data_IF_130160316961
#
_entry.id   IF_130160316961
#
_cell.length_a   1.000
_cell.length_b   1.000
_cell.length_c   1.000
_cell.angle_alpha   90.00
_cell.angle_beta   90.00
_cell.angle_gamma   90.00
#
_symmetry.space_group_name_H-M   'P 1'
#
loop_
_entity.id
_entity.type
_entity.pdbx_description
1 polymer ?
#
# COMPACT_ATOMS: atom_id res chain seq x y z
N UNK A 1 4.79 36.59 12.36
CA UNK A 1 5.88 35.86 13.29
C UNK A 1 7.35 36.22 12.29
N UNK A 2 8.37 36.95 13.51
CA UNK A 2 10.18 37.07 12.59
C UNK A 2 10.65 35.96 12.13
N UNK A 3 11.27 36.18 11.26
CA UNK A 3 12.13 34.88 10.26
C UNK A 3 12.79 34.29 11.52
N UNK A 4 13.49 34.83 12.17
CA UNK A 4 14.16 34.49 13.57
C UNK A 4 13.45 33.21 14.65
N UNK A 5 12.06 33.36 14.95
CA UNK A 5 11.37 32.67 15.98
C UNK A 5 11.13 31.21 15.19
N UNK A 6 10.49 31.20 13.54
CA UNK A 6 10.42 30.36 12.77
C UNK A 6 12.30 29.40 13.01
N UNK A 7 12.82 30.05 12.36
CA UNK A 7 14.33 29.21 12.21
C UNK A 7 14.72 28.37 14.12
N UNK A 8 14.14 29.36 14.84
CA UNK A 8 14.67 28.91 16.54
C UNK A 8 13.96 27.77 16.99
N UNK A 9 12.57 27.94 15.95
CA UNK A 9 11.62 26.35 16.51
C UNK A 9 12.16 25.50 15.79
N UNK A 10 12.60 25.59 14.07
CA UNK A 10 13.24 24.35 13.29
C UNK A 10 14.35 23.67 14.25
N UNK A 11 15.62 24.67 14.79
CA UNK A 11 16.45 24.51 15.81
C UNK A 11 16.17 23.47 17.09
N UNK A 12 15.57 24.51 17.59
CA UNK A 12 14.28 23.44 19.22
C UNK A 12 14.11 22.19 19.24
N UNK A 13 13.26 22.23 18.06
CA UNK A 13 12.52 21.08 17.25
C UNK A 13 13.82 19.70 16.90
N UNK A 14 15.08 19.99 16.10
CA UNK A 14 15.94 19.12 16.00
C UNK A 14 16.71 18.69 17.24
N UNK A 15 17.13 19.48 18.19
CA UNK A 15 17.77 19.71 19.35
C UNK A 15 16.96 18.54 20.37
N UNK A 16 15.47 18.76 20.60
CA UNK A 16 14.65 17.37 21.38
C UNK A 16 14.17 16.22 20.69
N UNK A 17 14.34 16.48 19.16
CA UNK A 17 14.33 14.85 18.41
C UNK A 17 15.93 14.45 18.27
N UNK A 18 16.85 14.63 18.43
CA UNK A 18 17.94 14.36 18.76
C UNK A 18 18.08 13.78 20.14
N UNK A 19 17.68 14.64 20.92
CA UNK A 19 17.30 13.97 22.52
C UNK A 19 16.49 12.25 22.67
N UNK A 20 15.69 12.45 21.86
CA UNK A 20 14.25 11.58 21.82
C UNK A 20 15.26 10.34 21.33
N UNK A 21 15.91 10.57 20.01
CA UNK A 21 16.54 10.23 19.08
C UNK A 21 17.81 8.88 20.18
N UNK A 22 18.80 9.70 21.30
CA UNK A 22 19.67 9.09 21.92
C UNK A 22 18.91 8.27 23.18
N UNK A 23 17.85 8.58 23.78
CA UNK A 23 16.59 8.18 24.62
C UNK A 23 16.34 6.39 23.99
N UNK A 24 16.11 6.66 22.50
CA UNK A 24 15.51 5.43 21.92
C UNK A 24 16.90 3.96 21.80
N UNK A 25 17.98 5.27 21.67
CA UNK A 25 18.79 4.24 21.08
C UNK A 25 19.82 3.48 22.64
N UNK A 26 19.17 4.28 23.87
CA UNK A 26 19.59 3.78 25.22
C UNK A 26 18.88 3.03 25.68
N UNK A 27 17.22 2.50 25.67
CA UNK A 27 16.54 1.97 25.35
C UNK A 27 16.20 0.52 24.58
N UNK A 28 16.97 0.72 23.18
CA UNK A 28 17.46 -0.25 22.54
C UNK A 28 18.46 -1.34 22.92
N UNK A 29 19.02 -0.60 23.21
CA UNK A 29 20.62 -0.73 24.17
C UNK A 29 20.48 -2.31 25.64
N UNK A 30 19.34 -0.93 26.26
CA UNK A 30 19.20 -1.87 27.92
C UNK A 30 17.99 -3.05 27.33
N UNK A 31 17.27 -3.08 26.66
CA UNK A 31 16.09 -3.82 26.21
C UNK A 31 16.85 -5.27 25.59
N UNK A 32 18.16 -4.65 24.82
CA UNK A 32 18.73 -6.18 24.26
C UNK A 32 19.80 -6.68 25.45
N UNK A 33 20.19 -5.96 26.33
CA UNK A 33 20.98 -6.36 27.36
C UNK A 33 20.00 -7.25 28.50
N UNK A 34 18.54 -6.88 28.72
CA UNK A 34 17.71 -7.44 29.49
C UNK A 34 17.37 -9.02 28.72
N UNK A 35 17.86 -8.74 27.85
CA UNK A 35 16.94 -10.42 26.73
C UNK A 35 15.97 -10.06 26.51
N UNK A 36 15.40 -8.81 25.95
CA UNK A 36 14.31 -8.45 24.97
C UNK A 36 14.50 -7.79 23.62
N UNK A 37 14.64 -8.99 22.85
CA UNK A 37 15.18 -8.27 21.40
C UNK A 37 14.37 -8.18 21.08
N UNK A 38 12.90 -8.58 20.88
CA UNK A 38 11.98 -7.88 19.93
C UNK A 38 11.87 -6.49 20.28
N UNK A 39 11.54 -5.87 21.43
CA UNK A 39 11.35 -4.18 21.77
C UNK A 39 12.47 -3.59 21.87
N UNK A 40 14.58 -4.49 21.93
CA UNK A 40 15.43 -3.74 21.46
C UNK A 40 15.44 -3.59 19.63
N UNK A 41 15.04 -4.55 18.66
CA UNK A 41 14.63 -4.35 17.22
C UNK A 41 13.88 -3.07 16.82
N UNK A 42 12.06 -3.41 18.16
CA UNK A 42 11.44 -1.96 17.69
C UNK A 42 11.82 -0.38 17.95
N UNK A 43 12.80 -0.08 19.15
CA UNK A 43 13.01 0.89 19.39
C UNK A 43 14.52 1.58 18.25
N UNK A 44 15.21 -0.12 18.21
CA UNK A 44 16.13 0.68 16.92
C UNK A 44 15.54 1.45 15.65
N UNK A 45 14.40 0.05 14.98
CA UNK A 45 13.42 0.63 13.82
C UNK A 45 13.51 2.34 14.26
N UNK A 46 12.95 2.50 15.34
CA UNK A 46 12.43 3.74 15.59
C UNK A 46 13.32 5.04 15.31
N UNK A 47 14.65 4.50 15.76
CA UNK A 47 16.25 5.33 15.82
C UNK A 47 16.39 5.17 13.97
N UNK A 48 15.70 4.25 13.20
CA UNK A 48 16.51 4.18 11.82
C UNK A 48 15.17 4.91 11.23
N UNK A 49 14.20 5.19 11.45
CA UNK A 49 12.93 5.99 10.89
C UNK A 49 13.33 6.98 11.38
N UNK A 50 13.43 7.51 12.67
CA UNK A 50 13.47 9.08 12.63
C UNK A 50 14.95 9.77 12.49
N UNK A 51 15.56 8.81 12.35
CA UNK A 51 16.97 9.66 11.33
C UNK A 51 17.41 9.54 10.03
N UNK A 52 16.29 8.69 9.72
CA UNK A 52 15.97 8.75 7.91
C UNK A 52 16.10 9.91 7.04
N UNK A 53 15.50 10.79 7.39
CA UNK A 53 15.06 12.20 6.76
C UNK A 53 16.57 12.84 7.30
N UNK A 54 17.07 13.13 8.08
CA UNK A 54 18.66 13.97 8.14
C UNK A 54 19.68 13.12 7.52
N UNK A 55 19.52 11.70 7.50
CA UNK A 55 20.70 11.08 6.74
C UNK A 55 20.67 11.10 5.19
N UNK A 56 19.05 11.39 4.94
CA UNK A 56 18.59 11.46 2.98
C UNK A 56 18.76 13.16 2.47
N UNK A 57 18.62 13.84 3.82
CA UNK A 57 18.72 15.16 3.06
C UNK A 57 20.38 15.73 3.90
N UNK A 58 20.68 14.76 3.87
CA UNK A 58 22.63 15.20 4.84
C UNK A 58 22.68 16.78 5.82
N UNK A 59 21.57 16.40 5.98
CA UNK A 59 21.19 17.47 7.59
C UNK A 59 20.43 17.23 8.47
N UNK A 60 21.30 17.66 9.31
CA UNK A 60 20.89 17.14 10.93
C UNK A 60 19.79 17.95 11.61
N UNK A 61 19.06 19.21 10.70
CA UNK A 61 18.38 19.90 11.06
C UNK A 61 17.18 19.27 10.98
N UNK A 62 16.80 18.22 9.53
CA UNK A 62 15.79 17.54 9.39
C UNK A 62 14.98 16.42 10.05
N UNK A 63 14.30 16.78 10.97
CA UNK A 63 14.40 16.12 12.01
C UNK A 63 12.33 15.48 11.80
N UNK A 64 11.87 14.82 12.43
CA UNK A 64 10.04 14.60 12.85
C UNK A 64 9.73 15.60 13.68
N UNK A 65 8.82 15.88 14.02
CA UNK A 65 8.57 16.74 15.42
C UNK A 65 8.99 15.72 16.38
N UNK A 66 9.30 16.21 17.28
CA UNK A 66 10.30 15.52 18.87
C UNK A 66 8.87 14.92 19.28
N UNK A 67 7.76 15.39 19.50
CA UNK A 67 6.85 15.26 20.26
C UNK A 67 5.97 13.77 19.41
N UNK A 68 6.10 13.31 18.38
CA UNK A 68 5.68 12.27 17.78
C UNK A 68 6.68 11.25 17.78
N UNK A 69 7.89 11.78 18.03
CA UNK A 69 8.99 10.53 18.16
C UNK A 69 8.63 10.15 20.01
N UNK A 70 8.49 11.05 21.10
CA UNK A 70 8.10 10.85 22.29
C UNK A 70 7.32 9.64 22.18
N UNK A 71 6.08 10.07 21.34
CA UNK A 71 5.12 8.66 20.87
C UNK A 71 5.90 7.09 21.16
N UNK A 72 6.75 7.15 19.96
CA UNK A 72 7.42 6.10 19.92
C UNK A 72 8.01 5.44 21.06
N UNK A 73 9.14 6.54 21.69
CA UNK A 73 9.89 6.24 23.17
C UNK A 73 9.30 5.67 24.59
N UNK A 74 8.04 6.24 24.19
CA UNK A 74 7.38 5.60 25.75
C UNK A 74 6.93 4.28 25.79
N UNK A 75 6.68 3.42 24.62
CA UNK A 75 6.03 2.07 24.88
C UNK A 75 7.82 1.57 25.44
N UNK A 76 8.71 1.51 24.42
CA UNK A 76 10.26 0.75 24.91
C UNK A 76 10.38 0.64 26.85
N UNK A 77 10.10 2.08 26.73
CA UNK A 77 10.75 2.45 28.03
C UNK A 77 9.51 1.97 29.30
N UNK A 78 8.53 1.97 28.64
CA UNK A 78 7.10 1.41 29.61
C UNK A 78 7.54 -0.60 30.04
N UNK A 79 8.37 -0.93 29.14
CA UNK A 79 8.69 -2.39 29.07
C UNK A 79 9.83 -2.68 30.21
N UNK A 80 10.73 -1.47 30.82
CA UNK A 80 11.60 -1.59 31.70
C UNK A 80 11.25 -1.57 32.75
N UNK A 81 9.77 -1.20 33.26
CA UNK A 81 9.04 -1.20 34.73
C UNK A 81 7.87 -2.28 34.62
N UNK A 82 7.86 -3.23 35.54
CA UNK A 82 6.83 -4.24 36.08
C UNK A 82 5.46 -3.11 35.88
N UNK A 83 4.68 -3.59 34.91
CA UNK A 83 3.04 -3.06 34.78
C UNK A 83 2.13 -4.04 34.54
N UNK A 84 0.61 -3.90 34.75
CA UNK A 84 -0.07 -4.78 34.98
C UNK A 84 -0.24 -5.42 33.47
N UNK A 85 -0.42 -6.63 32.88
CA UNK A 85 -0.51 -7.43 32.23
C UNK A 85 -1.23 -6.94 30.65
N UNK A 86 -2.79 -6.35 31.25
CA UNK A 86 -3.94 -5.62 30.47
C UNK A 86 -2.55 -4.35 29.67
N UNK A 87 -2.17 -3.36 30.91
CA UNK A 87 -1.05 -2.17 30.43
C UNK A 87 -0.40 -2.36 29.13
N UNK A 88 0.47 -3.84 29.40
CA UNK A 88 1.86 -4.21 28.13
C UNK A 88 1.05 -4.31 27.07
N UNK A 89 -0.39 -5.33 27.03
CA UNK A 89 -1.48 -5.50 25.74
C UNK A 89 -1.66 -3.78 25.04
N UNK A 90 -2.26 -2.91 26.24
CA UNK A 90 -2.02 -1.98 25.19
C UNK A 90 -1.17 -1.07 25.08
N UNK A 91 0.15 -1.04 25.73
CA UNK A 91 0.91 -0.58 25.23
C UNK A 91 1.96 -1.11 23.85
N UNK A 92 1.79 -2.38 24.04
CA UNK A 92 2.36 -2.90 22.69
C UNK A 92 1.52 -2.71 21.20
N UNK A 93 0.17 -2.46 21.34
CA UNK A 93 -0.57 -1.83 20.61
C UNK A 93 -0.56 -0.33 19.90
N UNK A 94 -0.30 0.23 20.95
CA UNK A 94 0.13 1.68 21.06
C UNK A 94 1.33 1.69 19.72
N UNK A 95 2.84 0.97 20.45
CA UNK A 95 3.68 0.86 19.83
C UNK A 95 3.60 0.65 18.57
N UNK A 96 3.55 -0.16 18.14
CA UNK A 96 3.14 -0.66 16.69
C UNK A 96 2.71 0.25 15.95
N UNK A 97 1.19 0.84 16.41
CA UNK A 97 0.57 2.21 15.79
C UNK A 97 1.57 3.48 15.70
N UNK A 98 2.18 3.46 16.94
CA UNK A 98 3.10 5.09 16.60
C UNK A 98 3.94 4.79 15.49
N UNK A 99 4.56 3.80 15.96
CA UNK A 99 5.80 3.85 15.05
C UNK A 99 5.40 3.82 13.26
N UNK A 100 4.46 2.95 12.82
CA UNK A 100 3.48 2.96 11.77
C UNK A 100 2.94 4.25 11.51
N UNK A 101 3.02 5.16 12.21
CA UNK A 101 2.25 6.49 12.26
C UNK A 101 3.64 7.58 11.57
N UNK A 102 4.83 7.23 12.21
CA UNK A 102 5.77 8.19 12.08
C UNK A 102 6.52 7.50 11.15
N UNK A 103 6.21 6.71 10.15
CA UNK A 103 6.33 6.26 8.83
C UNK A 103 5.33 6.65 8.11
N UNK A 104 4.54 6.94 7.59
CA UNK A 104 3.12 7.73 7.08
C UNK A 104 3.16 9.37 7.87
N UNK A 105 3.76 9.94 8.60
CA UNK A 105 3.87 11.24 8.86
C UNK A 105 5.63 11.21 8.12
N UNK A 106 6.31 10.71 7.60
CA UNK A 106 7.58 11.08 7.36
C UNK A 106 7.49 10.85 5.92
N UNK A 107 6.34 10.06 5.45
CA UNK A 107 6.19 10.12 3.87
C UNK A 107 5.59 11.56 3.45
N UNK A 108 4.27 11.68 4.21
CA UNK A 108 3.95 12.98 3.88
C UNK A 108 4.48 14.20 3.57
N UNK A 109 5.52 14.34 5.13
CA UNK A 109 6.11 15.77 5.49
C UNK A 109 7.82 15.51 4.55
N UNK A 110 8.30 14.29 4.44
CA UNK A 110 9.78 14.34 3.85
C UNK A 110 9.75 13.95 2.15
N UNK A 111 8.84 13.68 2.29
CA UNK A 111 8.13 13.17 0.55
C UNK A 111 7.53 13.70 -0.07
N UNK A 112 7.90 14.09 -1.92
CA UNK A 112 7.15 14.94 -3.02
C UNK A 112 5.41 13.91 -2.76
N UNK A 113 5.08 12.49 -2.06
CA UNK A 113 3.43 12.49 -2.25
C UNK A 113 2.53 13.10 -1.13
N UNK A 114 2.04 13.70 -2.35
CA UNK A 114 0.73 15.01 -1.56
C UNK A 114 -0.62 13.51 -1.45
N UNK A 115 -0.87 13.40 0.05
CA UNK A 115 -1.69 12.50 0.54
C UNK A 115 -3.17 13.50 0.72
N UNK A 116 -4.28 13.09 0.01
CA UNK A 116 -5.52 13.46 0.71
C UNK A 116 -5.69 13.25 1.93
N UNK A 117 -6.39 14.06 2.61
CA UNK A 117 -6.89 13.67 4.23
C UNK A 117 -7.41 11.42 3.79
N UNK A 118 -8.27 11.20 3.21
CA UNK A 118 -8.68 10.00 2.85
C UNK A 118 -7.85 8.93 2.66
N UNK A 119 -6.62 9.45 1.82
CA UNK A 119 -5.98 8.46 1.57
C UNK A 119 -4.52 8.30 2.28
N UNK A 120 -4.25 9.49 3.18
CA UNK A 120 -3.49 9.35 4.78
C UNK A 120 -4.19 8.49 5.56
N UNK A 121 -5.20 8.53 6.21
CA UNK A 121 -6.22 7.57 7.03
C UNK A 121 -5.96 6.18 6.38
N UNK A 122 -6.18 5.93 4.91
CA UNK A 122 -6.09 4.91 4.89
C UNK A 122 -5.06 4.53 4.69
N UNK A 123 -3.95 5.07 4.39
CA UNK A 123 -2.32 4.44 4.77
C UNK A 123 -2.11 3.84 6.06
N UNK A 124 -2.42 5.33 6.99
CA UNK A 124 -2.29 5.01 8.19
C UNK A 124 -2.83 3.76 8.89
N UNK A 125 -4.26 3.11 8.34
CA UNK A 125 -4.65 2.03 8.62
C UNK A 125 -4.26 0.97 8.17
N UNK A 126 -3.48 0.41 6.67
CA UNK A 126 -2.80 -0.33 6.09
C UNK A 126 -1.69 -0.26 6.20
N UNK A 127 -0.85 0.27 6.95
CA UNK A 127 0.53 0.53 7.34
C UNK A 127 0.69 -0.11 9.11
N UNK A 128 -0.74 0.30 10.14
CA UNK A 128 -0.50 -0.47 11.41
C UNK A 128 -0.97 -1.63 11.03
N UNK A 129 -1.98 -1.93 10.23
CA UNK A 129 -2.46 -3.44 10.42
C UNK A 129 -1.55 -4.46 9.77
N UNK A 130 -0.16 -3.89 8.99
CA UNK A 130 0.87 -4.36 8.18
C UNK A 130 1.77 -4.73 9.75
N UNK A 131 2.08 -3.54 10.20
CA UNK A 131 3.14 -3.21 11.41
C UNK A 131 2.52 -4.50 12.49
N UNK A 132 1.43 -4.76 12.67
CA UNK A 132 1.03 -5.67 13.64
C UNK A 132 1.28 -7.33 13.23
N UNK A 133 1.13 -7.43 11.76
CA UNK A 133 1.66 -8.70 11.02
C UNK A 133 2.98 -8.57 11.18
N UNK A 134 4.07 -7.55 10.98
CA UNK A 134 5.63 -7.59 11.13
C UNK A 134 5.83 -8.12 12.44
N UNK A 135 5.30 -7.41 13.56
CA UNK A 135 5.25 -7.69 15.16
C UNK A 135 5.26 -8.87 15.49
N UNK A 136 4.00 -9.78 14.59
CA UNK A 136 3.76 -11.11 15.12
C UNK A 136 4.50 -11.85 14.98
N UNK A 137 5.44 -11.61 13.32
CA UNK A 137 6.40 -12.35 12.98
C UNK A 137 7.83 -12.43 13.99
N UNK A 138 7.65 -10.81 14.14
CA UNK A 138 9.48 -10.70 15.11
C UNK A 138 9.19 -11.49 16.35
N UNK A 139 7.99 -11.93 16.69
CA UNK A 139 7.52 -12.60 18.13
C UNK A 139 7.70 -14.09 18.27
N UNK A 140 7.20 -14.43 17.14
CA UNK A 140 7.26 -15.88 16.75
C UNK A 140 8.78 -15.90 16.43
N UNK A 141 9.72 -15.14 15.67
CA UNK A 141 10.86 -15.83 15.63
C UNK A 141 11.74 -15.98 16.66
N UNK A 142 11.53 -14.98 17.58
CA UNK A 142 12.15 -14.47 19.30
C UNK A 142 11.76 -15.65 19.68
N UNK A 143 10.43 -16.23 20.09
CA UNK A 143 10.16 -17.44 20.36
C UNK A 143 11.16 -18.25 20.05
N UNK A 144 11.10 -18.50 19.07
CA UNK A 144 11.55 -20.01 18.39
C UNK A 144 13.05 -20.28 18.39
N UNK A 145 13.96 -19.16 18.16
CA UNK A 145 15.10 -18.91 18.07
C UNK A 145 15.92 -18.63 19.73
N UNK A 146 15.75 -17.91 20.28
CA UNK A 146 15.60 -17.17 20.98
C UNK A 146 14.98 -17.83 22.57
N UNK A 147 14.03 -18.25 22.26
CA UNK A 147 13.06 -18.99 23.49
C UNK A 147 12.37 -17.92 24.64
N UNK A 148 12.63 -16.89 23.91
CA UNK A 148 11.74 -15.52 24.93
C UNK A 148 10.38 -15.52 25.45
N UNK A 149 9.45 -16.85 24.66
CA UNK A 149 8.20 -17.02 25.22
C UNK A 149 7.15 -15.49 24.75
N UNK A 150 7.26 -15.30 24.31
CA UNK A 150 6.09 -14.02 23.92
C UNK A 150 4.82 -14.14 23.62
N UNK A 151 4.50 -15.72 22.92
CA UNK A 151 3.03 -16.31 22.41
C UNK A 151 2.86 -17.41 22.77
N UNK A 152 1.98 -16.99 24.28
CA UNK A 152 1.35 -17.90 24.86
C UNK A 152 0.43 -19.25 24.18
N UNK A 153 -0.23 -18.31 23.09
CA UNK A 153 -1.34 -19.51 22.38
C UNK A 153 -2.24 -18.79 21.29
N UNK A 154 -2.80 -19.11 20.28
CA UNK A 154 -3.24 -18.94 19.60
C UNK A 154 -4.51 -18.08 19.77
N UNK A 155 -5.38 -18.36 20.73
CA UNK A 155 -6.30 -17.29 20.82
C UNK A 155 -6.20 -15.89 21.37
N UNK A 156 -4.92 -16.11 22.25
CA UNK A 156 -4.55 -15.04 22.57
C UNK A 156 -3.68 -14.16 21.70
N UNK A 157 -2.89 -14.41 21.00
CA UNK A 157 -2.67 -14.18 19.87
C UNK A 157 -3.37 -13.58 19.27
N UNK A 158 -4.48 -13.98 18.39
CA UNK A 158 -5.78 -13.31 17.95
C UNK A 158 -6.04 -12.41 18.28
N UNK A 159 -6.67 -12.38 19.56
CA UNK A 159 -6.96 -10.81 20.34
C UNK A 159 -6.05 -10.00 20.21
N UNK A 160 -4.67 -10.16 20.46
CA UNK A 160 -3.74 -9.16 20.67
C UNK A 160 -4.07 -8.79 19.13
N UNK A 161 -3.59 -9.26 18.15
CA UNK A 161 -3.88 -9.22 16.99
C UNK A 161 -5.02 -7.79 16.18
N UNK A 162 -6.30 -8.74 16.92
CA UNK A 162 -7.72 -7.73 16.71
C UNK A 162 -7.52 -6.44 17.09
N UNK A 163 -7.18 -6.30 18.45
CA UNK A 163 -7.19 -5.22 19.43
C UNK A 163 -6.01 -4.22 19.07
N UNK A 164 -4.98 -4.88 18.67
CA UNK A 164 -3.68 -3.71 17.92
C UNK A 164 -4.39 -3.06 16.54
N UNK A 165 -5.36 -3.72 15.68
CA UNK A 165 -5.57 -3.75 14.52
C UNK A 165 -6.16 -2.59 14.74
N UNK A 166 -7.47 -2.67 15.45
CA UNK A 166 -9.04 -1.84 16.02
C UNK A 166 -7.98 -0.63 16.52
N UNK A 167 -7.23 -0.63 17.25
CA UNK A 167 -6.24 0.37 17.88
C UNK A 167 -5.50 1.31 16.93
N UNK A 168 -5.03 0.36 15.84
CA UNK A 168 -4.60 1.30 14.65
C UNK A 168 -5.60 2.43 13.70
N UNK A 169 -7.03 1.76 13.52
CA UNK A 169 -8.00 2.10 12.81
C UNK A 169 -8.54 3.39 13.42
N UNK A 170 -8.31 3.33 15.20
CA UNK A 170 -8.52 4.38 15.74
C UNK A 170 -7.51 5.66 15.92
N UNK A 171 -6.45 5.64 15.97
CA UNK A 171 -4.91 6.02 15.86
C UNK A 171 -5.39 7.22 14.40
N UNK A 172 -5.84 6.55 13.25
CA UNK A 172 -6.00 6.99 11.80
C UNK A 172 -6.62 8.62 12.04
N UNK A 173 -7.57 8.41 12.55
CA UNK A 173 -8.21 9.80 12.73
C UNK A 173 -7.31 10.72 13.89
N UNK A 174 -6.59 10.28 14.45
CA UNK A 174 -5.78 11.25 15.78
C UNK A 174 -4.81 12.08 14.97
N UNK A 175 -4.08 11.04 14.00
CA UNK A 175 -2.95 10.89 12.73
C UNK A 175 -3.14 12.37 11.99
N UNK A 176 -4.46 11.70 11.51
CA UNK A 176 -5.20 13.13 10.46
C UNK A 176 -5.59 14.61 11.19
N UNK A 177 -6.03 14.32 12.32
CA UNK A 177 -5.91 15.69 13.22
C UNK A 177 -4.63 16.40 13.79
N UNK A 178 -3.71 15.41 13.77
CA UNK A 178 -2.05 16.24 14.39
C UNK A 178 -1.21 17.09 12.85
N UNK A 179 -1.38 15.76 11.58
CA UNK A 179 -0.97 16.72 10.40
C UNK A 179 -1.82 17.84 9.96
N UNK A 180 -3.09 17.76 10.05
CA UNK A 180 -4.00 19.13 9.56
C UNK A 180 -3.55 20.01 10.66
N UNK A 181 -3.49 19.56 11.81
CA UNK A 181 -2.66 21.31 12.94
C UNK A 181 -1.87 21.85 12.66
N UNK A 182 -0.73 21.23 11.94
CA UNK A 182 1.42 21.18 11.10
C UNK A 182 1.09 21.76 10.26
N UNK A 183 -0.47 21.55 9.12
CA UNK A 183 0.06 22.10 7.58
C UNK A 183 0.05 23.40 7.48
N UNK A 184 -0.17 24.36 8.90
CA UNK A 184 -0.21 26.15 8.83
C UNK A 184 0.98 26.42 8.89
N UNK A 185 2.24 25.29 9.22
CA UNK A 185 3.04 25.69 9.52
C UNK A 185 4.54 25.57 8.46
N UNK A 186 3.72 24.14 7.54
CA UNK A 186 5.16 24.05 6.36
C UNK A 186 4.74 24.74 5.26
N UNK A 187 3.65 25.73 4.99
CA UNK A 187 3.26 25.64 3.76
C UNK A 187 3.84 27.40 3.88
N UNK A 188 4.10 27.97 4.65
CA UNK A 188 4.38 29.53 4.79
C UNK A 188 6.11 29.55 4.77
N UNK A 189 6.80 28.46 4.93
CA UNK A 189 8.24 28.49 4.89
C UNK A 189 8.67 28.06 3.88
N UNK A 190 7.85 27.67 2.51
CA UNK A 190 8.85 27.37 1.43
C UNK A 190 8.57 28.62 0.42
N UNK A 191 7.59 29.63 0.49
CA UNK A 191 7.34 30.51 -0.49
C UNK A 191 8.05 31.87 0.06
N UNK A 192 9.24 32.00 -0.50
CA UNK A 192 10.31 32.87 0.07
C UNK A 192 11.61 32.65 -1.09
N UNK A 193 10.83 32.51 -2.35
CA UNK A 193 12.02 32.22 -3.13
C UNK A 193 11.81 32.58 -4.55
N UNK A 194 11.04 33.25 -4.70
CA UNK A 194 10.83 34.38 -6.21
C UNK A 194 11.94 35.36 -5.74
N UNK A 195 13.12 35.44 -5.63
CA UNK A 195 13.81 36.52 -5.79
C UNK A 195 13.63 37.58 -7.34
N UNK A 196 12.49 38.60 -7.30
CA UNK A 196 12.49 39.48 -8.25
C UNK A 196 14.15 40.01 -7.88
N UNK A 197 15.24 39.67 -8.74
CA UNK A 197 16.06 40.68 -8.61
C UNK A 197 15.78 42.17 -9.13
N UNK A 198 16.35 43.23 -8.61
CA UNK A 198 16.03 44.31 -9.15
C UNK A 198 16.53 44.89 -10.66
N UNK A 199 15.82 45.80 -10.95
CA UNK A 199 15.82 46.37 -12.47
C UNK A 199 15.18 47.95 -11.93
N UNK A 200 16.75 48.82 -11.71
CA UNK A 200 16.36 49.88 -11.45
C UNK A 200 16.37 50.85 -12.96
N UNK A 201 15.02 51.44 -13.01
CA UNK A 201 14.50 52.53 -14.07
C UNK A 201 13.96 53.89 -13.29
N UNK A 202 14.89 54.94 -13.26
CA UNK A 202 14.26 56.03 -13.14
C UNK A 202 13.37 56.68 -14.29
N UNK A 203 12.15 56.90 -14.16
CA UNK A 203 11.77 58.24 -14.75
C UNK A 203 10.99 58.92 -14.02
N UNK A 204 11.06 60.50 -13.60
CA UNK A 204 10.30 61.20 -13.26
C UNK A 204 8.94 61.59 -13.85
N UNK A 205 7.96 62.54 -13.20
CA UNK A 205 6.69 63.39 -14.01
C UNK A 205 5.84 62.89 -13.59
N UNK A 206 4.81 63.77 -13.49
CA UNK A 206 4.35 65.10 -13.25
C UNK A 206 3.18 64.88 -12.89
N UNK A 207 2.89 66.12 -11.79
CA UNK A 207 0.95 66.16 -11.03
C UNK A 207 -0.13 65.59 -11.96
N UNK A 208 -1.15 65.34 -11.38
CA UNK A 208 -2.68 65.93 -11.86
C UNK A 208 -3.73 65.07 -12.01
N UNK A 209 -4.75 65.57 -10.82
CA UNK A 209 -6.11 65.38 -10.86
C UNK A 209 -6.82 64.72 -11.83
N UNK A 210 -8.20 63.88 -10.63
CA UNK A 210 -8.98 63.95 -11.64
C UNK A 210 -10.14 62.80 -11.85
N UNK A 211 -11.16 62.39 -11.72
CA UNK A 211 -12.39 62.49 -11.96
C UNK A 211 -13.26 61.04 -12.60
N UNK A 212 -13.91 59.75 -11.67
CA UNK A 212 -15.06 59.74 -12.46
C UNK A 212 -14.29 58.53 -13.30
N UNK A 213 -15.87 57.20 -13.06
CA UNK A 213 -16.98 56.77 -13.44
C UNK A 213 -16.93 55.91 -15.38
N UNK A 214 -17.53 54.83 -14.99
CA UNK A 214 -18.15 54.09 -15.93
C UNK A 214 -17.49 52.75 -16.79
N UNK A 215 -17.50 51.85 -17.03
CA UNK A 215 -18.63 50.43 -17.16
C UNK A 215 -19.68 51.27 -18.21
N UNK A 216 -19.64 50.32 -19.31
CA UNK A 216 -20.32 50.01 -20.23
C UNK A 216 -19.75 48.88 -21.36
N UNK A 217 -20.02 47.93 -21.52
CA UNK A 217 -19.35 47.44 -22.47
C UNK A 217 -20.90 46.91 -23.66
N UNK A 218 -20.79 47.18 -24.68
CA UNK A 218 -22.20 46.73 -25.50
C UNK A 218 -21.93 45.83 -26.55
N UNK A 219 -23.28 44.95 -26.65
CA UNK A 219 -23.41 43.85 -27.47
C UNK A 219 -22.82 43.71 -28.57
N UNK A 220 -22.66 42.70 -28.90
CA UNK A 220 -23.10 41.97 -30.58
C UNK A 220 -22.71 42.56 -31.75
N UNK A 221 -22.92 41.49 -33.15
CA UNK A 221 -22.95 41.45 -34.11
C UNK A 221 -22.15 40.58 -34.77
N UNK A 222 -22.02 39.22 -35.62
CA UNK A 222 -22.97 39.33 -37.41
C UNK A 222 -22.15 39.58 -37.95
N UNK A 223 -22.01 38.99 -39.22
CA UNK A 223 -21.91 37.56 -40.26
C UNK A 223 -21.12 37.92 -41.14
N UNK A 224 -21.46 36.58 -41.91
CA UNK A 224 -20.82 36.84 -43.32
C UNK A 224 -19.88 35.59 -43.35
N UNK A 225 -19.80 34.52 -44.17
CA UNK A 225 -20.87 33.69 -45.50
C UNK A 225 -19.94 34.00 -47.10
N UNK A 226 -19.18 32.97 -47.35
CA UNK A 226 -19.38 32.81 -48.75
C UNK A 226 -18.85 31.11 -49.10
N UNK A 227 -20.10 30.51 -49.93
CA UNK A 227 -20.72 30.30 -51.26
C UNK A 227 -19.32 30.04 -51.98
N UNK A 228 -19.36 28.76 -52.86
CA UNK A 228 -20.79 28.08 -53.53
C UNK A 228 -20.04 27.43 -54.93
N UNK A 229 -19.91 25.98 -54.83
CA UNK A 229 -20.17 25.60 -56.67
C UNK A 229 -19.46 24.41 -57.14
N UNK A 230 -19.18 23.38 -57.78
CA UNK A 230 -18.42 23.20 -58.65
C UNK A 230 -18.34 21.80 -59.11
N UNK A 231 -19.06 20.78 -59.61
CA UNK A 231 -19.11 19.46 -60.54
C UNK A 231 -17.76 19.03 -60.73
N UNK A 232 -17.68 17.29 -60.68
CA UNK A 232 -17.37 16.34 -61.44
C UNK A 232 -16.14 16.30 -62.67
N UNK A 233 -15.21 15.71 -62.60
CA UNK A 233 -14.82 14.13 -63.18
C UNK A 233 -13.38 13.73 -63.16
N UNK A 234 -13.19 12.46 -62.75
CA UNK A 234 -12.66 11.18 -62.95
C UNK A 234 -10.94 11.55 -63.48
N UNK A 235 -10.46 10.35 -63.23
CA UNK A 235 -8.87 10.41 -63.89
C UNK A 235 -7.90 10.59 -63.85
N UNK A 236 -6.87 9.42 -62.64
CA UNK A 236 -5.62 9.44 -63.02
C UNK A 236 -4.85 9.76 -62.51
N UNK A 237 -4.09 8.43 -61.82
CA UNK A 237 -2.81 7.82 -61.70
C UNK A 237 -2.07 9.13 -60.89
N UNK A 238 -1.57 8.30 -59.22
CA UNK A 238 -0.79 8.49 -58.32
C UNK A 238 -0.37 7.08 -57.43
N UNK A 239 1.55 7.11 -57.90
CA UNK A 239 1.99 5.88 -57.21
C UNK A 239 1.43 5.77 -56.11
N UNK A 240 0.62 4.74 -55.31
CA UNK A 240 1.23 4.96 -53.22
C UNK A 240 1.97 3.46 -53.64
N UNK A 241 3.31 4.30 -53.00
CA UNK A 241 4.68 3.48 -52.72
C UNK A 241 3.66 2.33 -51.40
N UNK A 242 4.45 1.33 -51.39
CA UNK A 242 3.99 0.01 -50.46
C UNK A 242 4.88 0.86 -49.31
N UNK A 243 4.41 1.42 -48.34
CA UNK A 243 5.04 1.88 -47.37
C UNK A 243 4.60 0.42 -45.75
N UNK A 244 5.53 -0.81 -46.53
CA UNK A 244 4.93 -1.85 -45.20
C UNK A 244 5.50 -1.40 -43.92
N UNK A 245 4.26 -1.25 -43.32
CA UNK A 245 4.14 -1.07 -42.06
C UNK A 245 4.08 -3.06 -41.94
N UNK A 246 5.20 -3.23 -41.71
CA UNK A 246 5.58 -4.40 -41.06
C UNK A 246 4.47 -4.56 -40.04
N UNK A 247 3.32 -5.64 -40.13
CA UNK A 247 2.48 -6.06 -39.42
C UNK A 247 3.02 -7.45 -38.49
N UNK A 248 2.93 -7.09 -37.53
CA UNK A 248 4.24 -7.64 -36.31
C UNK A 248 3.14 -8.67 -36.25
N UNK A 249 4.65 -9.66 -36.53
CA UNK A 249 4.29 -11.47 -36.88
C UNK A 249 3.04 -11.66 -35.05
N UNK A 250 2.03 -11.89 -35.44
CA UNK A 250 1.19 -12.50 -34.31
C UNK A 250 1.23 -14.24 -34.33
N UNK A 251 2.53 -14.42 -33.70
CA UNK A 251 3.58 -15.86 -33.49
C UNK A 251 2.49 -16.31 -32.14
N UNK A 252 1.42 -15.91 -31.73
CA UNK A 252 1.47 -16.30 -30.76
C UNK A 252 -0.38 -17.14 -31.49
N UNK A 253 0.05 -18.83 -31.94
CA UNK A 253 -0.93 -19.48 -32.20
C UNK A 253 -2.03 -19.54 -30.74
N UNK A 254 -3.20 -19.16 -31.16
CA UNK A 254 -4.67 -18.80 -30.54
C UNK A 254 -4.93 -20.34 -30.23
N UNK A 255 -4.31 -21.12 -30.24
CA UNK A 255 -4.26 -22.51 -28.52
C UNK A 255 -3.69 -22.42 -27.43
N UNK A 256 -2.52 -21.36 -27.73
CA UNK A 256 -2.22 -20.99 -26.09
C UNK A 256 -3.84 -20.44 -25.55
N UNK A 257 -4.41 -19.45 -25.64
CA UNK A 257 -5.02 -18.75 -25.31
C UNK A 257 -6.54 -19.53 -25.20
N UNK A 258 -6.69 -20.32 -26.01
CA UNK A 258 -7.31 -21.30 -26.02
C UNK A 258 -7.79 -22.55 -24.64
N UNK A 259 -6.64 -23.15 -24.80
CA UNK A 259 -6.03 -24.07 -23.91
C UNK A 259 -6.26 -22.99 -22.23
N UNK A 260 -5.68 -21.67 -22.01
CA UNK A 260 -5.65 -20.98 -20.65
C UNK A 260 -7.37 -21.14 -20.35
N UNK A 261 -7.94 -20.36 -21.31
CA UNK A 261 -9.38 -20.48 -21.24
C UNK A 261 -10.34 -21.65 -20.53
N UNK A 262 -9.86 -22.88 -21.85
CA UNK A 262 -10.16 -24.73 -20.99
C UNK A 262 -9.98 -24.65 -19.61
N UNK A 263 -8.75 -24.60 -19.55
CA UNK A 263 -8.18 -24.73 -18.34
C UNK A 263 -8.75 -23.91 -17.15
N UNK A 264 -9.41 -22.43 -16.93
CA UNK A 264 -10.19 -21.49 -16.48
C UNK A 264 -11.73 -22.40 -16.29
N UNK A 265 -12.67 -22.82 -17.38
CA UNK A 265 -13.50 -23.99 -17.60
C UNK A 265 -13.42 -24.97 -16.80
N UNK A 266 -12.56 -25.54 -16.54
CA UNK A 266 -11.74 -27.06 -15.66
C UNK A 266 -11.88 -26.66 -14.53
N UNK A 267 -11.48 -26.21 -13.98
CA UNK A 267 -11.05 -24.97 -12.53
C UNK A 267 -12.42 -24.59 -11.71
N UNK A 268 -13.45 -23.96 -13.03
CA UNK A 268 -14.14 -23.99 -12.54
C UNK A 268 -15.66 -24.74 -12.08
N UNK A 269 -15.56 -25.61 -12.76
CA UNK A 269 -16.32 -26.66 -13.06
C UNK A 269 -16.01 -27.75 -12.05
N UNK A 270 -14.59 -27.62 -11.55
CA UNK A 270 -14.27 -28.55 -10.45
C UNK A 270 -14.83 -27.89 -9.02
N UNK A 271 -14.66 -26.45 -8.87
CA UNK A 271 -15.47 -25.38 -7.86
C UNK A 271 -16.66 -25.84 -7.80
N UNK A 272 -17.70 -26.08 -8.79
CA UNK A 272 -18.86 -26.14 -8.95
C UNK A 272 -19.08 -27.85 -8.21
N UNK A 273 -18.00 -28.62 -8.35
CA UNK A 273 -18.10 -29.60 -8.16
C UNK A 273 -18.09 -29.66 -6.34
N UNK A 274 -17.20 -29.30 -5.86
CA UNK A 274 -16.62 -28.88 -4.82
C UNK A 274 -18.04 -28.48 -3.94
N UNK A 275 -18.73 -27.19 -4.19
CA UNK A 275 -19.98 -26.88 -3.55
C UNK A 275 -20.85 -27.57 -3.76
N UNK A 276 -21.64 -28.62 -5.11
CA UNK A 276 -22.45 -29.71 -4.90
C UNK A 276 -21.83 -30.62 -3.57
N UNK A 277 -20.88 -31.27 -3.88
CA UNK A 277 -20.70 -32.56 -2.86
C UNK A 277 -20.60 -31.88 -1.47
N UNK A 278 -20.11 -30.05 -1.26
CA UNK A 278 -20.42 -29.44 0.01
C UNK A 278 -21.82 -29.52 0.79
N UNK A 279 -22.75 -29.62 -0.10
CA UNK A 279 -23.73 -29.43 -0.05
C UNK A 279 -24.65 -30.90 0.30
N UNK A 280 -24.11 -31.48 -0.20
CA UNK A 280 -24.54 -32.74 -0.69
C UNK A 280 -23.85 -33.75 0.87
N UNK A 281 -23.05 -33.92 1.57
CA UNK A 281 -22.63 -33.67 2.70
C UNK A 281 -22.89 -32.70 3.79
N UNK A 282 -23.21 -31.96 3.42
CA UNK A 282 -23.94 -31.12 5.19
C UNK A 282 -22.47 -30.27 5.64
N UNK A 283 -21.62 -30.06 4.53
CA UNK A 283 -20.40 -29.75 4.52
C UNK A 283 -20.32 -27.80 4.54
N UNK A 284 -21.17 -27.43 5.20
CA UNK A 284 -21.73 -25.57 4.84
C UNK A 284 -19.61 -24.87 4.64
N UNK A 285 -18.96 -25.05 5.55
CA UNK A 285 -17.77 -24.88 5.85
C UNK A 285 -16.90 -24.96 4.23
N UNK A 286 -16.89 -26.05 3.49
CA UNK A 286 -16.55 -26.15 2.09
C UNK A 286 -17.23 -25.14 1.03
N UNK A 287 -18.79 -25.42 1.03
CA UNK A 287 -19.35 -24.17 0.15
C UNK A 287 -18.99 -23.23 0.40
N UNK A 288 -19.05 -22.35 1.14
CA UNK A 288 -18.89 -21.20 1.45
C UNK A 288 -17.38 -21.20 0.60
N UNK A 289 -16.08 -22.03 1.13
CA UNK A 289 -14.91 -21.79 0.73
C UNK A 289 -15.34 -22.05 -1.01
N UNK A 290 -15.22 -23.47 -1.50
CA UNK A 290 -15.48 -22.85 -2.72
C UNK A 290 -16.63 -22.43 -3.21
N UNK A 291 -17.40 -22.21 -2.73
CA UNK A 291 -18.17 -20.79 -3.36
C UNK A 291 -17.58 -19.60 -3.76
N UNK A 292 -17.25 -18.83 -2.45
CA UNK A 292 -16.36 -17.86 -2.92
C UNK A 292 -15.17 -17.92 -3.73
N UNK A 293 -14.63 -18.78 -3.62
CA UNK A 293 -13.48 -19.26 -4.64
C UNK A 293 -14.07 -19.03 -5.97
N UNK A 294 -15.07 -19.93 -6.47
CA UNK A 294 -15.78 -19.57 -7.61
C UNK A 294 -16.44 -18.29 -8.02
N UNK A 295 -16.52 -17.55 -7.19
CA UNK A 295 -17.21 -16.32 -7.04
C UNK A 295 -16.04 -15.36 -7.75
N UNK A 296 -14.88 -15.67 -7.38
CA UNK A 296 -13.45 -14.64 -7.49
C UNK A 296 -13.49 -15.32 -8.78
N UNK A 297 -13.18 -16.58 -9.39
CA UNK A 297 -13.10 -16.76 -10.70
C UNK A 297 -13.55 -16.08 -12.25
N UNK A 298 -15.16 -15.31 -11.70
CA UNK A 298 -15.63 -14.42 -12.50
C UNK A 298 -15.31 -13.13 -12.85
N UNK A 299 -14.79 -12.78 -11.58
CA UNK A 299 -13.79 -11.12 -11.18
C UNK A 299 -13.23 -10.67 -12.69
N UNK A 300 -12.39 -11.39 -13.24
CA UNK A 300 -11.75 -10.73 -14.61
C UNK A 300 -12.60 -10.68 -15.69
N UNK A 301 -13.38 -11.14 -15.76
CA UNK A 301 -14.97 -11.20 -16.68
C UNK A 301 -15.93 -9.99 -16.24
N UNK A 302 -15.98 -9.50 -14.95
CA UNK A 302 -16.79 -8.70 -14.79
C UNK A 302 -15.97 -7.64 -14.91
N UNK A 303 -14.27 -7.22 -14.64
CA UNK A 303 -13.71 -6.07 -14.61
C UNK A 303 -13.37 -5.37 -15.68
N UNK A 304 -13.44 -6.71 -17.09
CA UNK A 304 -12.99 -6.70 -18.60
C UNK A 304 -14.59 -6.07 -18.88
N UNK A 305 -16.24 -6.30 -18.74
CA UNK A 305 -17.55 -6.00 -19.29
C UNK A 305 -17.40 -4.97 -18.56
N UNK A 306 -17.44 -4.87 -17.32
CA UNK A 306 -18.32 -3.88 -16.70
C UNK A 306 -17.51 -2.55 -16.20
N UNK A 307 -16.37 -2.63 -16.63
CA UNK A 307 -14.85 -1.65 -16.24
C UNK A 307 -13.92 -1.66 -17.44
N UNK A 308 -14.25 -2.00 -18.54
CA UNK A 308 -13.35 -2.29 -19.87
C UNK A 308 -12.20 -1.94 -19.60
N UNK A 309 -11.26 -3.07 -18.47
CA UNK A 309 -10.22 -3.51 -18.05
C UNK A 309 -9.82 -4.34 -18.92
N UNK A 310 -8.88 -4.30 -19.35
CA UNK A 310 -7.95 -5.17 -20.00
C UNK A 310 -7.53 -6.42 -19.55
N UNK A 311 -8.23 -7.54 -19.78
CA UNK A 311 -7.92 -8.81 -18.75
C UNK A 311 -7.45 -9.99 -19.81
N UNK A 312 -5.91 -10.12 -19.88
CA UNK A 312 -5.38 -11.17 -20.38
C UNK A 312 -6.07 -12.22 -20.04
N UNK A 313 -5.84 -13.43 -20.90
CA UNK A 313 -6.29 -15.42 -20.79
C UNK A 313 -5.27 -15.24 -19.59
N UNK A 314 -3.84 -15.19 -19.75
CA UNK A 314 -2.90 -15.06 -18.38
C UNK A 314 -3.58 -15.23 -17.29
N UNK A 315 -3.90 -13.95 -17.13
CA UNK A 315 -4.02 -13.31 -15.62
C UNK A 315 -5.71 -13.53 -15.44
N UNK A 316 -6.38 -14.22 -16.10
CA UNK A 316 -7.81 -15.20 -15.50
C UNK A 316 -7.48 -16.09 -15.09
N UNK A 317 -6.50 -16.72 -15.95
CA UNK A 317 -6.12 -18.21 -15.16
C UNK A 317 -5.01 -18.36 -14.18
N UNK A 318 -4.49 -16.96 -14.01
CA UNK A 318 -3.17 -17.68 -12.68
C UNK A 318 -4.60 -17.04 -11.71
N UNK A 319 -5.55 -15.95 -11.77
CA UNK A 319 -6.03 -15.95 -10.75
C UNK A 319 -7.06 -16.88 -10.27
N UNK A 320 -7.57 -17.73 -11.09
CA UNK A 320 -8.20 -19.43 -10.91
C UNK A 320 -7.32 -19.74 -10.46
N UNK A 321 -6.43 -20.09 -10.82
CA UNK A 321 -5.62 -21.02 -10.06
C UNK A 321 -5.44 -20.83 -8.85
N UNK A 322 -5.11 -19.44 -8.42
CA UNK A 322 -5.03 -19.28 -6.89
C UNK A 322 -6.09 -19.29 -6.19
N UNK A 323 -7.24 -18.99 -6.34
CA UNK A 323 -8.45 -19.44 -5.63
C UNK A 323 -9.41 -20.56 -5.53
N UNK A 324 -8.33 -21.47 -6.49
CA UNK A 324 -8.77 -23.00 -7.03
C UNK A 324 -8.33 -23.91 -6.07
N UNK A 325 -6.65 -23.55 -6.23
CA UNK A 325 -5.65 -24.48 -5.22
C UNK A 325 -6.02 -24.25 -3.87
N UNK A 326 -6.55 -22.98 -3.44
CA UNK A 326 -6.87 -22.52 -2.12
C UNK A 326 -8.22 -23.50 -1.70
N UNK A 327 -9.15 -23.59 -2.42
CA UNK A 327 -10.58 -23.76 -2.41
C UNK A 327 -10.47 -25.23 -2.15
N UNK A 328 -9.33 -25.99 -3.41
CA UNK A 328 -9.15 -27.26 -3.37
C UNK A 328 -8.45 -27.85 -1.87
N UNK A 329 -7.94 -27.02 -1.27
CA UNK A 329 -6.88 -27.48 0.40
C UNK A 329 -8.27 -28.11 1.10
N UNK A 330 -9.55 -27.18 1.36
CA UNK A 330 -10.41 -27.77 2.08
C UNK A 330 -11.10 -28.87 2.06
N UNK A 331 -10.52 -30.12 0.70
CA UNK A 331 -11.17 -31.50 1.33
C UNK A 331 -10.11 -32.66 1.42
N UNK A 332 -8.54 -31.57 1.72
CA UNK A 332 -7.30 -32.01 2.65
C UNK A 332 -6.18 -32.08 2.11
N UNK A 333 -6.16 -31.74 1.02
CA UNK A 333 -4.61 -31.07 0.78
C UNK A 333 -4.07 -30.19 2.10
N UNK A 334 -4.65 -29.14 2.62
CA UNK A 334 -4.13 -28.84 4.05
C UNK A 334 -3.83 -29.49 5.63
N UNK A 335 -4.44 -30.91 5.28
CA UNK A 335 -4.33 -32.12 6.06
C UNK A 335 -3.17 -33.01 5.67
N UNK A 336 -2.95 -32.61 4.62
CA UNK A 336 -2.37 -34.52 3.61
C UNK A 336 -0.69 -33.47 3.67
N UNK A 337 -0.59 -32.13 3.36
CA UNK A 337 0.85 -31.41 2.83
C UNK A 337 0.93 -30.93 3.65
N UNK A 338 2.05 -30.67 4.80
CA UNK A 338 2.22 -29.38 5.49
C UNK A 338 2.81 -28.29 4.44
N UNK A 339 3.23 -28.42 3.51
CA UNK A 339 3.95 -27.20 2.71
C UNK A 339 2.41 -26.76 1.47
N UNK A 340 1.88 -27.64 1.59
CA UNK A 340 0.16 -26.97 0.32
C UNK A 340 -0.31 -25.78 1.10
N UNK A 341 -0.58 -25.63 2.43
CA UNK A 341 -0.67 -24.14 2.59
C UNK A 341 0.06 -23.04 2.48
N UNK A 342 1.33 -23.28 2.63
CA UNK A 342 2.54 -22.03 2.37
C UNK A 342 2.71 -21.80 1.14
N UNK A 343 2.11 -22.59 -0.28
CA UNK A 343 2.17 -22.48 -1.41
C UNK A 343 0.61 -21.92 -1.70
N UNK A 344 -0.39 -22.05 -1.29
CA UNK A 344 -1.23 -21.54 -1.79
C UNK A 344 -1.79 -19.80 -0.84
N UNK A 345 -0.94 -19.67 0.03
CA UNK A 345 -0.79 -18.10 0.83
C UNK A 345 0.19 -17.47 -0.25
N UNK A 346 1.40 -18.17 -0.74
CA UNK A 346 2.29 -17.57 -1.69
C UNK A 346 1.60 -16.67 -2.85
N UNK A 347 0.55 -18.26 -3.38
CA UNK A 347 0.46 -17.90 -4.44
C UNK A 347 -0.97 -16.82 -4.32
N UNK A 348 -1.84 -17.12 -3.63
CA UNK A 348 -2.78 -16.01 -3.19
C UNK A 348 -2.45 -14.39 -2.90
N UNK A 349 -1.39 -14.50 -2.34
CA UNK A 349 -0.53 -13.05 -2.17
C UNK A 349 0.38 -12.27 -3.49
N UNK A 350 0.44 -13.36 -4.67
CA UNK A 350 0.53 -12.25 -5.68
C UNK A 350 -0.39 -11.80 -6.60
N UNK A 351 -2.04 -12.67 -6.26
CA UNK A 351 -3.04 -11.80 -6.59
C UNK A 351 -3.34 -11.02 -5.71
N UNK A 352 -3.05 -11.16 -4.41
CA UNK A 352 -3.05 -9.64 -3.65
C UNK A 352 -2.67 -8.49 -4.02
N UNK A 353 -1.45 -8.98 -4.16
CA UNK A 353 -0.05 -7.73 -4.58
C UNK A 353 -0.44 -7.27 -5.72
N UNK A 354 -1.46 -8.26 -6.77
CA UNK A 354 -1.91 -7.25 -8.33
C UNK A 354 -3.00 -6.47 -7.91
N UNK A 355 -3.85 -6.59 -7.12
CA UNK A 355 -4.47 -5.99 -6.55
C UNK A 355 -4.67 -4.52 -5.81
N UNK A 356 -3.21 -4.71 -5.27
CA UNK A 356 -2.94 -3.41 -4.06
C UNK A 356 -2.26 -2.76 -5.35
N UNK A 357 -1.32 -3.29 -5.78
CA UNK A 357 -0.59 -2.09 -7.40
C UNK A 357 -1.66 -1.53 -8.24
N UNK A 358 -3.50 -2.23 -8.65
CA UNK A 358 -4.26 -1.54 -9.62
C UNK A 358 -4.79 -0.30 -8.90
N UNK A 359 -5.15 -0.70 -7.09
CA UNK A 359 -5.58 -0.13 -6.41
C UNK A 359 -4.71 1.46 -6.01
N UNK A 360 -3.29 1.45 -5.71
CA UNK A 360 -2.48 2.42 -5.59
C UNK A 360 -2.53 3.05 -7.33
N UNK A 361 -2.44 2.42 -8.41
CA UNK A 361 -2.48 3.35 -9.23
C UNK A 361 -3.66 3.83 -9.87
N UNK A 362 -5.25 3.57 -9.87
CA UNK A 362 -6.05 4.34 -9.82
C UNK A 362 -6.22 5.21 -9.15
N UNK A 363 -5.84 5.44 -7.44
CA UNK A 363 -5.52 6.24 -7.13
C UNK A 363 -4.39 7.67 -7.05
N UNK A 364 -3.35 7.03 -7.66
CA UNK A 364 -2.32 7.76 -8.83
C UNK A 364 -3.02 8.23 -10.12
N UNK A 365 -3.75 8.03 -10.46
CA UNK A 365 -4.33 8.35 -12.03
C UNK A 365 -5.79 9.45 -11.87
N UNK A 366 -6.26 9.21 -10.70
CA UNK A 366 -7.57 9.57 -10.37
C UNK A 366 -7.38 11.39 -9.72
N UNK A 367 -5.83 11.45 -8.98
CA UNK A 367 -5.83 12.73 -8.33
C UNK A 367 -4.53 13.42 -9.02
N UNK A 368 -4.23 14.18 -9.65
CA UNK A 368 -3.27 15.06 -10.04
C UNK A 368 -2.00 15.50 -9.80
N UNK A 369 -2.37 15.43 -7.51
CA UNK A 369 -1.20 15.89 -6.90
C UNK A 369 -0.76 14.44 -6.96
N UNK A 370 -1.57 13.61 -6.76
CA UNK A 370 -0.30 12.41 -6.26
C UNK A 370 0.44 11.50 -7.47
N UNK A 371 1.77 11.55 -7.32
CA UNK A 371 3.07 11.16 -7.97
C UNK A 371 3.94 9.96 -6.79
N UNK A 372 3.49 8.63 -6.96
CA UNK A 372 4.30 7.55 -6.43
C UNK A 372 4.93 6.99 -7.11
N UNK A 373 6.87 7.08 -6.27
CA UNK A 373 7.98 6.64 -7.40
C UNK A 373 8.01 5.29 -7.08
N UNK A 374 8.75 4.66 -8.04
CA UNK A 374 8.52 3.19 -8.39
C UNK A 374 9.08 2.29 -7.26
N UNK A 375 9.92 2.73 -5.94
CA UNK A 375 10.14 2.32 -5.32
C UNK A 375 9.32 2.37 -4.10
N UNK A 376 8.54 3.38 -3.85
CA UNK A 376 7.76 3.69 -2.87
C UNK A 376 5.96 2.45 -3.31
N UNK A 377 6.12 2.07 -4.60
CA UNK A 377 5.07 1.40 -4.67
C UNK A 377 5.36 0.05 -4.47
N UNK A 378 7.08 -0.48 -5.25
CA UNK A 378 7.21 -1.61 -3.90
C UNK A 378 7.17 -1.97 -2.83
N UNK A 379 7.41 -0.92 -2.04
CA UNK A 379 7.17 -0.85 -0.49
C UNK A 379 5.34 -1.36 -0.25
N UNK A 380 4.81 -0.52 -0.65
CA UNK A 380 3.22 -0.10 -0.26
C UNK A 380 2.78 -1.49 -0.99
N UNK A 381 3.18 -2.25 -2.06
CA UNK A 381 3.20 -3.83 -2.36
C UNK A 381 3.22 -4.50 -0.98
N UNK A 382 4.37 -4.74 -0.59
CA UNK A 382 4.08 -5.37 0.52
C UNK A 382 3.76 -5.11 1.59
N UNK A 383 3.62 -4.03 1.97
CA UNK A 383 2.97 -3.25 3.14
C UNK A 383 1.19 -4.09 3.27
N UNK A 384 0.71 -3.28 2.02
CA UNK A 384 -0.58 -3.79 1.35
C UNK A 384 -0.89 -5.72 1.68
N UNK A 385 -0.50 -6.59 0.95
CA UNK A 385 -0.20 -7.54 1.42
C UNK A 385 -0.39 -8.42 2.68
N UNK A 386 0.16 -7.38 3.26
CA UNK A 386 1.03 -8.17 4.50
C UNK A 386 -0.47 -7.35 5.90
N UNK A 387 -0.57 -6.44 5.22
CA UNK A 387 -1.90 -6.02 5.75
C UNK A 387 -3.23 -6.83 5.73
N UNK A 388 -3.61 -7.20 4.32
CA UNK A 388 -4.50 -8.16 4.23
C UNK A 388 -4.35 -9.19 4.30
N UNK A 389 -3.13 -9.96 4.75
CA UNK A 389 -2.75 -11.23 4.98
C UNK A 389 -3.36 -11.08 6.74
N UNK A 390 -2.81 -10.01 7.56
CA UNK A 390 -3.49 -9.61 9.16
C UNK A 390 -5.56 -9.75 9.20
N UNK A 391 -6.12 -8.94 8.12
CA UNK A 391 -7.29 -8.97 8.14
C UNK A 391 -7.94 -10.50 7.32
N UNK A 392 -7.09 -11.10 6.66
CA UNK A 392 -7.34 -12.67 6.60
C UNK A 392 -7.74 -13.36 7.38
N UNK A 393 -6.49 -13.20 8.62
CA UNK A 393 -6.53 -13.74 10.13
C UNK A 393 -7.39 -13.98 10.67
N UNK A 394 -7.62 -12.74 10.83
CA UNK A 394 -8.62 -11.94 11.58
C UNK A 394 -10.53 -12.53 11.30
N UNK A 395 -10.44 -12.54 9.52
CA UNK A 395 -11.70 -13.07 9.01
C UNK A 395 -11.76 -14.63 9.58
N UNK A 396 -10.74 -15.24 9.56
CA UNK A 396 -10.66 -16.48 9.67
C UNK A 396 -11.36 -17.43 11.50
N UNK A 397 -10.52 -16.24 12.23
CA UNK A 397 -10.56 -16.48 13.71
C UNK A 397 -12.27 -15.86 13.58
N UNK A 398 -12.60 -15.23 13.51
CA UNK A 398 -14.33 -14.50 13.43
C UNK A 398 -14.89 -15.59 12.81
N UNK A 399 -15.03 -16.51 11.99
CA UNK A 399 -15.45 -17.48 11.28
C UNK A 399 -15.45 -18.83 12.03
N UNK A 400 -14.66 -18.99 12.91
CA UNK A 400 -14.73 -19.86 14.23
C UNK A 400 -15.01 -19.75 15.15
N UNK A 401 -15.16 -18.29 15.86
CA UNK A 401 -15.78 -17.97 16.59
C UNK A 401 -17.17 -18.13 16.22
N UNK A 402 -17.97 -17.38 15.20
CA UNK A 402 -19.67 -17.50 14.90
C UNK A 402 -19.66 -19.22 14.57
N UNK A 403 -18.73 -19.94 14.38
CA UNK A 403 -18.94 -21.40 14.47
C UNK A 403 -18.99 -21.86 15.86
N UNK A 404 -18.32 -21.41 16.47
CA UNK A 404 -18.41 -22.01 18.27
C UNK A 404 -19.65 -21.71 19.19
N UNK A 405 -20.57 -20.40 18.09
CA UNK A 405 -21.58 -20.12 19.05
C UNK A 405 -23.07 -20.36 18.41
N UNK A 406 -22.88 -20.64 17.13
CA UNK A 406 -24.49 -21.49 16.00
C UNK A 406 -24.24 -22.83 16.05
N UNK A 407 -23.16 -23.30 16.07
CA UNK A 407 -22.92 -24.63 15.97
C UNK A 407 -22.37 -24.91 14.05
N UNK A 408 -21.87 -25.88 14.57
CA UNK A 408 -21.68 -26.15 12.75
C UNK A 408 -19.36 -25.80 12.80
N UNK A 409 -19.11 -26.06 11.50
CA UNK A 409 -17.98 -26.03 11.25
C UNK A 409 -17.36 -24.97 10.92
N UNK A 410 -16.33 -24.11 11.64
CA UNK A 410 -15.50 -23.06 10.56
C UNK A 410 -15.50 -23.27 8.96
N UNK A 411 -15.44 -22.12 8.85
CA UNK A 411 -15.89 -21.46 7.66
C UNK A 411 -14.16 -21.74 6.74
N UNK A 412 -13.70 -20.90 7.50
CA UNK A 412 -12.09 -21.30 7.21
C UNK A 412 -11.14 -21.48 8.50
N UNK A 413 -10.18 -22.55 8.10
CA UNK A 413 -10.08 -23.71 9.10
C UNK A 413 -8.16 -22.63 9.94
N UNK A 414 -8.41 -22.42 10.92
CA UNK A 414 -7.44 -22.14 11.49
C UNK A 414 -6.57 -22.84 12.69
N UNK A 415 -5.66 -23.38 12.02
CA UNK A 415 -4.94 -24.80 13.07
C UNK A 415 -3.97 -24.54 14.44
N UNK A 416 -3.26 -23.08 14.34
CA UNK A 416 -2.75 -22.83 15.48
C UNK A 416 -1.88 -22.03 15.28
N UNK A 417 -0.99 -21.05 16.29
CA UNK A 417 -0.08 -19.81 16.10
C UNK A 417 0.51 -19.95 15.28
N UNK A 418 1.55 -21.00 15.16
CA UNK A 418 2.46 -21.28 14.31
C UNK A 418 1.97 -21.16 13.04
N UNK A 419 0.86 -21.88 12.26
CA UNK A 419 -0.42 -21.81 11.15
C UNK A 419 0.09 -20.13 10.66
N UNK A 420 -0.70 -19.46 11.59
CA UNK A 420 -0.99 -17.73 11.33
C UNK A 420 0.02 -17.54 11.29
N UNK A 421 0.99 -17.80 11.64
CA UNK A 421 2.83 -16.21 11.48
C UNK A 421 3.16 -17.01 10.19
N UNK A 422 3.00 -18.49 9.74
CA UNK A 422 3.87 -18.56 8.54
C UNK A 422 2.76 -18.44 7.28
N UNK A 423 1.73 -17.91 7.51
CA UNK A 423 0.56 -17.87 6.14
C UNK A 423 1.05 -15.73 5.92
N UNK A 424 1.58 -15.17 7.66
CA UNK A 424 1.93 -13.42 7.04
C UNK A 424 3.68 -14.11 6.35
N UNK A 425 4.24 -14.93 7.21
CA UNK A 425 5.67 -15.32 6.08
C UNK A 425 5.07 -15.30 4.80
N UNK A 426 4.67 -16.52 4.26
CA UNK A 426 4.32 -16.91 3.15
C UNK A 426 3.73 -15.80 2.03
N UNK A 427 2.84 -15.07 2.60
CA UNK A 427 2.37 -13.44 2.42
C UNK A 427 3.00 -12.77 2.15
N UNK A 428 4.28 -12.24 2.97
CA UNK A 428 5.01 -11.51 2.73
C UNK A 428 6.04 -11.62 1.40
N UNK A 429 6.45 -13.12 1.44
CA UNK A 429 7.27 -13.80 0.57
C UNK A 429 6.85 -13.60 -1.27
N UNK A 430 5.52 -14.34 -0.78
CA UNK A 430 4.60 -13.65 -2.21
C UNK A 430 4.82 -12.17 -2.73
N UNK A 431 4.43 -11.39 -1.63
CA UNK A 431 4.60 -9.88 -2.02
C UNK A 431 6.10 -9.38 -2.36
N UNK A 432 7.22 -10.00 -1.78
CA UNK A 432 7.97 -9.09 -2.13
C UNK A 432 8.45 -10.01 -3.72
N UNK A 433 8.31 -11.35 -3.83
CA UNK A 433 8.56 -11.92 -5.10
C UNK A 433 7.68 -10.95 -6.32
N UNK A 434 6.49 -10.31 -5.97
CA UNK A 434 6.35 -9.44 -6.83
C UNK A 434 6.40 -8.40 -6.85
N UNK A 435 6.89 -7.60 -6.10
CA UNK A 435 7.45 -6.27 -5.28
C UNK A 435 8.51 -6.49 -6.07
N UNK A 436 9.38 -7.31 -5.91
CA UNK A 436 11.00 -7.10 -7.02
C UNK A 436 10.78 -7.52 -8.44
N UNK A 437 10.31 -8.75 -9.02
CA UNK A 437 9.41 -8.95 -10.25
C UNK A 437 8.78 -7.90 -10.86
N UNK A 438 7.90 -7.38 -10.29
CA UNK A 438 7.49 -6.10 -10.90
C UNK A 438 8.47 -4.84 -11.59
N UNK A 439 9.18 -4.34 -10.06
CA UNK A 439 10.33 -3.55 -11.21
C UNK A 439 11.23 -3.65 -11.49
N UNK A 440 11.67 -5.18 -11.83
CA UNK A 440 12.94 -5.14 -12.78
C UNK A 440 11.89 -5.25 -14.17
N UNK A 441 10.55 -6.17 -14.33
CA UNK A 441 9.97 -6.10 -15.86
C UNK A 441 9.90 -4.46 -15.97
N UNK A 442 9.77 -3.21 -15.61
CA UNK A 442 9.48 -2.05 -15.90
C UNK A 442 10.54 -1.40 -15.92
N UNK A 443 11.52 -1.44 -15.63
CA UNK A 443 13.09 -1.27 -16.07
C UNK A 443 13.54 -1.75 -16.93
N UNK A 444 13.61 -3.01 -16.99
CA UNK A 444 14.05 -3.54 -18.92
C UNK A 444 13.00 -3.28 -19.93
N UNK A 445 11.88 -2.68 -19.90
CA UNK A 445 10.97 -2.36 -20.93
C UNK A 445 11.53 -0.68 -21.22
N UNK A 446 11.63 -0.32 -20.33
CA UNK A 446 12.04 1.42 -20.54
C UNK A 446 13.77 1.52 -20.71
N UNK A 447 14.22 0.41 -20.42
CA UNK A 447 15.77 0.47 -21.13
C UNK A 447 16.11 0.12 -22.69
N UNK A 448 14.90 -0.91 -23.43
CA UNK A 448 14.84 -1.10 -24.49
C UNK A 448 14.14 -0.03 -25.26
N UNK A 449 12.87 0.71 -24.52
CA UNK A 449 12.95 1.73 -25.52
C UNK A 449 13.71 3.17 -25.63
N UNK A 450 14.23 3.15 -24.25
CA UNK A 450 15.75 4.17 -24.45
C UNK A 450 16.50 4.39 -25.59
N UNK A 451 17.21 3.07 -25.51
CA UNK A 451 17.81 2.59 -26.29
C UNK A 451 17.74 2.37 -27.92
N UNK A 452 16.16 1.97 -28.36
CA UNK A 452 15.55 2.49 -29.51
C UNK A 452 15.53 4.03 -29.88
N UNK A 453 15.73 4.58 -28.67
CA UNK A 453 15.49 5.98 -29.18
C UNK A 453 16.21 6.57 -29.26
N UNK A 454 17.25 6.23 -28.71
CA UNK A 454 18.77 6.81 -28.73
C UNK A 454 19.68 6.06 -30.28
N UNK A 455 18.94 4.81 -30.77
CA UNK A 455 19.53 4.59 -31.49
C UNK A 455 19.05 4.99 -33.31
N UNK A 456 18.36 6.22 -33.36
CA UNK A 456 18.00 6.77 -34.26
C UNK A 456 18.64 8.17 -34.28
N UNK A 457 19.21 8.97 -33.23
CA UNK A 457 20.49 9.94 -33.52
C UNK A 457 21.24 9.81 -33.79
#
# INVERSE_FOLDING_TARGET
MSLSAVIEGHRLNARLAWAVVLGLTAVAAVDFALGDPVWAVFAAAGVVVAVSPAVRSRDATRMPPWEVLVVVLVPPLVQLVDVPAPLEEVTASVAVAALALVVVVELHVFSSVELTPTVAVALVVVTTTAAVGLWTILRFASDAFLGTGYIEGKVQLMWSIVFATAGGVLAGPLAFAYLRRHESVGRRGFDLGDGETGGADAVTDDEGDGGASATDDGAEMADESETDDGMETEEGTETDEDTGVGEVPNDGDGTGERSLVLAVRAMQLALVGLVLFGVATFRWGLVVNAGVALAVTFLPGVLEHNLALPMNAGLAAWITLAVFLHGVGAVGPYEWFGWYDSVTHTLSATVVAGAGYASARAVDLHYDRLTVPTAYMGAFIVVFVLAFGVVWEIMEFATGGVASVVGGEPVLAQYGSRDIVLDLVFNSLGAVLVAVLGTSRLRGVAGDLASRLGSRG
#
